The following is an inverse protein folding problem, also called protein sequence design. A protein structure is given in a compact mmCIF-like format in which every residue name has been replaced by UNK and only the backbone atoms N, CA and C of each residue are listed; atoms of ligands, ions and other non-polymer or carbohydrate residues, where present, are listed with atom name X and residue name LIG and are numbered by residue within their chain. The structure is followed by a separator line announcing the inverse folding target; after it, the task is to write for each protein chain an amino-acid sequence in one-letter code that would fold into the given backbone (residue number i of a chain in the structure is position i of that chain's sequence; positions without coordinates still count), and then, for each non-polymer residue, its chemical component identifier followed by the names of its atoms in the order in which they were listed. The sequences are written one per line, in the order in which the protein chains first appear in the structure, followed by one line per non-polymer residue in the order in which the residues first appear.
data_IF_145314596112
#
_entry.id   IF_145314596112
#
_cell.length_a   1.000
_cell.length_b   1.000
_cell.length_c   1.000
_cell.angle_alpha   90.00
_cell.angle_beta   90.00
_cell.angle_gamma   90.00
#
_symmetry.space_group_name_H-M   'P 1'
#
loop_
_entity.id
_entity.type
_entity.pdbx_description
1 polymer ?
#
# COMPACT_ATOMS: atom_id res chain seq x y z
N UNK A 1 -2.55 15.05 11.38
CA UNK A 1 -2.14 16.74 11.62
C UNK A 1 -3.43 17.25 12.34
N UNK A 2 -3.82 17.48 14.11
CA UNK A 2 -5.04 18.63 14.32
C UNK A 2 -4.36 19.82 13.39
N UNK A 3 -5.08 20.64 12.50
CA UNK A 3 -4.54 21.57 12.60
C UNK A 3 -4.94 22.91 13.30
N UNK A 4 -6.14 22.33 14.23
CA UNK A 4 -6.78 23.51 15.24
C UNK A 4 -6.85 22.85 16.68
N UNK A 5 -6.65 22.92 17.71
CA UNK A 5 -7.22 22.80 18.74
C UNK A 5 -8.28 23.98 19.47
N UNK A 6 -9.77 23.68 19.60
CA UNK A 6 -10.13 24.62 20.53
C UNK A 6 -10.66 24.50 21.80
N UNK A 7 -10.73 25.08 22.55
CA UNK A 7 -10.96 24.67 24.13
C UNK A 7 -12.24 25.27 23.99
N UNK A 8 -13.28 24.49 24.23
CA UNK A 8 -14.64 25.33 24.95
C UNK A 8 -14.76 24.90 26.48
N UNK A 9 -15.64 25.90 27.25
CA UNK A 9 -15.90 25.16 28.71
C UNK A 9 -17.76 24.83 28.90
N UNK A 10 -17.82 23.84 29.51
CA UNK A 10 -19.03 22.92 29.18
C UNK A 10 -19.57 22.71 30.85
N UNK A 11 -20.50 22.40 30.67
CA UNK A 11 -21.24 22.29 31.96
C UNK A 11 -21.30 20.52 32.05
N UNK A 12 -20.80 19.74 32.74
CA UNK A 12 -20.65 18.21 33.12
C UNK A 12 -22.44 17.93 32.91
N UNK A 13 -22.90 17.05 32.27
CA UNK A 13 -24.37 16.25 32.18
C UNK A 13 -24.49 15.39 32.72
N UNK A 14 -23.86 14.84 33.70
CA UNK A 14 -23.58 13.41 34.41
C UNK A 14 -23.34 11.99 33.66
N UNK A 15 -22.69 12.19 32.51
CA UNK A 15 -21.65 10.87 32.30
C UNK A 15 -21.01 10.41 33.12
N UNK A 16 -21.53 9.07 33.81
CA UNK A 16 -20.36 8.15 34.13
C UNK A 16 -19.39 7.13 33.69
N UNK A 17 -19.32 7.78 32.37
CA UNK A 17 -17.87 6.62 31.78
C UNK A 17 -17.78 7.78 30.45
N UNK A 18 -16.77 6.90 29.66
CA UNK A 18 -16.52 8.16 28.38
C UNK A 18 -16.80 7.07 27.31
N UNK A 19 -17.60 7.32 26.60
CA UNK A 19 -18.08 6.81 25.55
C UNK A 19 -17.80 7.22 24.31
N UNK A 20 -17.84 6.54 22.61
CA UNK A 20 -17.31 7.01 21.44
C UNK A 20 -19.03 7.40 20.69
N UNK A 21 -19.71 8.64 20.39
CA UNK A 21 -20.86 7.99 20.17
C UNK A 21 -21.10 8.44 18.67
N UNK A 22 -21.50 7.73 18.19
CA UNK A 22 -21.96 8.15 16.63
C UNK A 22 -23.13 9.16 16.83
N UNK A 23 -23.02 10.19 15.97
CA UNK A 23 -23.60 12.04 15.52
C UNK A 23 -23.36 12.29 14.48
N UNK A 24 -24.86 12.05 13.77
CA UNK A 24 -25.36 12.46 12.40
C UNK A 24 -25.16 13.79 12.62
N UNK A 25 -23.95 14.50 11.69
CA UNK A 25 -23.89 16.05 11.93
C UNK A 25 -24.41 16.70 10.67
N UNK A 26 -25.22 17.37 10.29
CA UNK A 26 -24.99 18.30 9.30
C UNK A 26 -24.78 19.34 9.05
N UNK A 27 -24.03 19.58 7.76
CA UNK A 27 -22.80 20.77 7.47
C UNK A 27 -22.23 20.41 6.32
N UNK A 28 -21.10 21.19 5.94
CA UNK A 28 -19.98 21.21 5.48
C UNK A 28 -18.85 21.08 6.26
N UNK A 29 -18.64 19.47 6.09
CA UNK A 29 -17.65 18.61 6.84
C UNK A 29 -16.12 19.59 6.32
N UNK A 30 -16.08 20.33 6.84
CA UNK A 30 -14.61 20.75 6.73
C UNK A 30 -13.36 19.52 7.16
N UNK A 31 -13.55 18.44 6.71
CA UNK A 31 -12.44 17.64 6.97
C UNK A 31 -11.62 17.14 6.17
N UNK A 32 -10.17 17.02 6.71
CA UNK A 32 -9.00 16.22 5.65
C UNK A 32 -9.07 14.90 5.96
N UNK A 33 -9.52 14.60 4.33
CA UNK A 33 -9.61 12.85 4.16
C UNK A 33 -8.10 12.46 4.56
N UNK A 34 -7.68 11.58 5.09
CA UNK A 34 -6.42 10.53 5.67
C UNK A 34 -6.23 10.48 4.13
N UNK A 35 -4.72 10.60 3.60
CA UNK A 35 -4.02 9.60 2.33
C UNK A 35 -3.73 8.62 2.19
N UNK A 36 -3.72 8.07 1.97
CA UNK A 36 -3.05 6.32 1.73
C UNK A 36 -1.63 6.42 2.63
N UNK A 37 -1.55 5.40 3.38
CA UNK A 37 -0.06 5.54 3.88
C UNK A 37 0.43 4.27 3.53
N UNK A 38 1.87 3.77 3.27
CA UNK A 38 2.53 3.02 2.85
C UNK A 38 2.49 1.43 4.47
N UNK A 39 2.67 0.28 4.25
CA UNK A 39 2.05 -0.35 5.28
C UNK A 39 3.02 -0.44 6.35
N UNK A 40 2.56 0.05 7.71
CA UNK A 40 3.90 0.06 8.88
C UNK A 40 4.69 -1.71 9.11
N UNK A 41 6.31 -1.40 9.57
CA UNK A 41 6.58 -2.65 10.04
C UNK A 41 6.16 -3.03 10.98
N UNK A 42 4.73 -3.26 11.83
CA UNK A 42 4.23 -3.94 12.52
C UNK A 42 3.19 -5.02 11.80
N UNK A 43 2.91 -4.07 10.96
CA UNK A 43 2.22 -5.00 10.44
C UNK A 43 2.73 -5.54 9.29
N UNK A 44 4.39 -5.50 8.79
CA UNK A 44 4.71 -6.34 7.97
C UNK A 44 5.11 -7.52 8.81
N UNK A 45 5.27 -7.01 10.26
CA UNK A 45 6.45 -8.25 11.35
C UNK A 45 4.91 -9.28 10.91
N UNK A 46 3.52 -9.11 11.54
CA UNK A 46 2.70 -9.75 11.34
C UNK A 46 2.38 -10.49 10.38
N UNK A 47 2.34 -10.34 9.07
CA UNK A 47 2.45 -10.89 7.38
C UNK A 47 3.50 -11.91 7.63
N UNK A 48 4.82 -11.82 8.16
CA UNK A 48 5.43 -12.30 8.50
C UNK A 48 5.75 -13.37 9.23
N UNK A 49 5.06 -13.30 10.28
CA UNK A 49 5.30 -14.03 11.45
C UNK A 49 3.77 -15.42 11.78
N UNK A 50 4.54 -16.82 10.92
CA UNK A 50 3.72 -17.98 10.82
C UNK A 50 2.93 -18.17 12.09
N UNK A 51 2.81 -17.91 13.36
CA UNK A 51 2.35 -17.96 14.15
C UNK A 51 0.91 -16.93 14.37
N UNK A 52 1.35 -15.34 13.47
CA UNK A 52 -0.09 -14.38 13.07
C UNK A 52 -1.11 -15.40 12.34
N UNK A 53 -2.35 -15.12 12.40
CA UNK A 53 -3.74 -15.56 12.00
C UNK A 53 -3.10 -14.35 10.21
N UNK A 54 -2.81 -13.22 10.61
CA UNK A 54 -2.77 -12.31 9.41
C UNK A 54 -1.06 -13.04 8.62
N UNK A 55 -0.40 -13.76 8.86
CA UNK A 55 0.57 -14.45 8.20
C UNK A 55 -0.06 -14.42 6.61
N UNK A 56 1.22 -13.71 5.86
CA UNK A 56 1.12 -14.08 3.90
C UNK A 56 0.23 -13.23 3.66
N UNK A 57 -0.97 -12.47 4.86
CA UNK A 57 -2.12 -11.77 4.08
C UNK A 57 -2.03 -10.15 3.49
N UNK A 58 -1.93 -10.07 2.50
CA UNK A 58 -1.53 -9.03 1.58
C UNK A 58 -1.82 -7.68 1.68
N UNK A 59 -3.50 -7.75 2.38
CA UNK A 59 -4.14 -6.57 2.56
C UNK A 59 -4.18 -6.10 4.30
N UNK A 60 -3.54 -6.63 4.92
CA UNK A 60 -3.02 -6.49 6.38
C UNK A 60 -3.36 -4.54 6.32
N UNK A 61 -3.68 -3.78 7.40
CA UNK A 61 -3.31 -2.73 7.38
C UNK A 61 -3.82 -2.32 9.34
N UNK A 62 -3.59 -1.18 9.79
CA UNK A 62 -4.14 -0.61 11.18
C UNK A 62 -4.33 0.99 10.80
N UNK A 63 -4.66 1.19 11.89
CA UNK A 63 -4.56 2.74 12.48
C UNK A 63 -4.10 3.55 12.01
N UNK A 64 -2.83 3.37 11.38
CA UNK A 64 -1.14 4.12 11.59
C UNK A 64 -1.24 3.75 9.87
N UNK A 65 -1.33 3.09 9.14
CA UNK A 65 -1.22 2.76 7.98
C UNK A 65 -2.37 1.76 7.14
N UNK A 66 -2.40 1.84 5.61
CA UNK A 66 -2.89 1.34 4.58
C UNK A 66 -3.49 2.46 4.04
N UNK A 67 -4.89 1.84 3.60
CA UNK A 67 -5.29 2.74 2.06
C UNK A 67 -6.56 3.65 2.91
N UNK A 68 -6.73 4.67 2.98
CA UNK A 68 -7.68 5.76 2.75
C UNK A 68 -8.83 5.96 2.20
N UNK A 69 -7.83 7.36 1.57
CA UNK A 69 -8.71 7.60 0.25
C UNK A 69 -8.76 7.17 -1.10
N UNK A 70 -7.91 6.37 -1.09
CA UNK A 70 -8.57 5.24 -2.13
C UNK A 70 -9.68 4.24 -2.21
N UNK A 71 -10.09 4.03 -1.12
CA UNK A 71 -11.45 3.27 -0.31
C UNK A 71 -12.12 3.99 -0.10
N UNK A 72 -12.31 5.28 -0.20
CA UNK A 72 -13.20 6.39 0.87
C UNK A 72 -14.08 6.50 -0.32
N UNK A 73 -15.75 6.15 -0.35
CA UNK A 73 -16.75 6.70 -1.04
C UNK A 73 -16.94 7.69 -0.73
N UNK A 74 -17.35 8.25 0.83
CA UNK A 74 -18.06 9.25 1.24
C UNK A 74 -17.83 9.48 2.70
N UNK A 75 -17.85 10.55 3.63
CA UNK A 75 -17.52 10.88 4.46
C UNK A 75 -18.84 10.86 5.75
N UNK A 76 -18.80 10.21 6.79
CA UNK A 76 -17.57 10.56 7.62
C UNK A 76 -16.78 9.00 7.42
N UNK A 77 -15.49 8.92 7.86
CA UNK A 77 -14.60 7.96 8.01
C UNK A 77 -15.08 6.97 8.09
N UNK A 78 -16.25 6.06 7.52
CA UNK A 78 -16.39 4.69 8.79
C UNK A 78 -16.34 3.66 7.81
N UNK A 79 -16.16 2.76 8.05
CA UNK A 79 -15.86 1.07 7.63
C UNK A 79 -17.20 1.32 6.46
N UNK A 80 -18.49 0.91 6.61
CA UNK A 80 -19.67 1.16 5.60
C UNK A 80 -19.49 2.60 4.86
N UNK A 81 -19.12 3.53 4.97
CA UNK A 81 -18.36 4.32 3.69
C UNK A 81 -17.15 3.98 2.73
N UNK A 82 -16.69 2.87 2.99
CA UNK A 82 -15.28 2.91 2.55
C UNK A 82 -15.64 1.23 1.02
N UNK A 83 -14.92 0.98 0.61
CA UNK A 83 -14.61 -0.40 -0.12
C UNK A 83 -15.06 -1.41 0.90
N UNK A 84 -14.37 -1.26 2.27
CA UNK A 84 -14.59 -2.25 2.81
C UNK A 84 -16.01 -2.62 3.43
N UNK A 85 -16.79 -2.20 3.02
CA UNK A 85 -18.46 -1.81 3.51
C UNK A 85 -18.89 -3.97 3.04
N UNK A 86 -18.14 -4.30 2.46
CA UNK A 86 -18.94 -5.66 1.94
C UNK A 86 -18.25 -6.58 2.15
N UNK A 87 -17.37 -6.42 3.06
CA UNK A 87 -16.72 -7.70 3.99
C UNK A 87 -16.71 -7.38 5.52
N UNK A 88 -17.44 -8.39 5.61
CA UNK A 88 -18.07 -8.36 7.16
C UNK A 88 -16.61 -8.71 8.06
N UNK A 89 -16.89 -8.27 9.24
CA UNK A 89 -15.69 -8.45 10.21
C UNK A 89 -15.86 -9.74 10.80
N UNK A 90 -14.88 -10.82 10.56
CA UNK A 90 -14.84 -12.27 11.46
C UNK A 90 -15.05 -11.83 12.77
N UNK A 91 -15.04 -12.45 14.13
CA UNK A 91 -15.84 -12.60 15.46
C UNK A 91 -13.74 -12.03 16.14
N UNK A 92 -12.89 -12.30 15.69
CA UNK A 92 -10.99 -12.08 16.00
C UNK A 92 -11.35 -10.59 15.41
N UNK A 93 -11.34 -10.08 14.12
CA UNK A 93 -11.01 -8.71 13.86
C UNK A 93 -12.12 -8.00 14.75
N UNK A 94 -13.58 -8.82 14.55
CA UNK A 94 -14.33 -7.91 15.81
C UNK A 94 -14.00 -7.06 16.96
N UNK A 95 -13.39 -8.56 17.63
CA UNK A 95 -12.33 -8.20 19.14
C UNK A 95 -11.48 -7.08 18.98
N UNK A 96 -10.46 -7.30 18.31
CA UNK A 96 -9.53 -6.24 17.73
C UNK A 96 -9.99 -4.71 17.64
N UNK A 97 -11.56 -4.53 16.66
CA UNK A 97 -11.59 -3.30 16.50
C UNK A 97 -12.16 -2.64 17.29
N UNK A 98 -13.06 -3.48 18.40
CA UNK A 98 -13.90 -2.97 18.96
C UNK A 98 -12.96 -2.62 20.78
N UNK A 99 -11.65 -3.30 20.34
CA UNK A 99 -10.59 -3.11 22.05
C UNK A 99 -9.93 -1.97 21.67
N UNK A 100 -9.71 -0.99 22.90
CA UNK A 100 -8.79 -0.02 22.95
C UNK A 100 -7.56 0.11 23.06
N UNK A 101 -7.58 -1.10 23.82
CA UNK A 101 -6.02 -1.64 23.76
C UNK A 101 -4.98 -2.32 22.28
N UNK A 102 -5.82 -2.32 21.50
CA UNK A 102 -5.72 -2.96 20.40
C UNK A 102 -5.47 -1.96 19.16
N UNK A 103 -4.36 -1.99 18.42
CA UNK A 103 -3.10 -1.01 17.97
C UNK A 103 -4.48 -0.77 16.38
N UNK A 104 -5.38 -1.85 16.51
CA UNK A 104 -6.53 -1.62 15.42
C UNK A 104 -7.89 -1.36 15.86
N UNK A 105 -7.86 -0.87 16.99
CA UNK A 105 -8.96 0.06 17.55
C UNK A 105 -9.62 1.38 16.94
N UNK A 106 -11.02 0.84 16.25
CA UNK A 106 -11.36 1.36 15.14
C UNK A 106 -10.09 1.74 13.66
N UNK A 107 -9.76 0.89 13.51
CA UNK A 107 -9.30 0.23 12.03
C UNK A 107 -10.37 0.00 10.82
N UNK A 108 -10.85 1.27 10.03
CA UNK A 108 -11.81 1.25 9.00
C UNK A 108 -11.71 -0.05 8.15
N UNK A 109 -9.87 0.29 7.89
CA UNK A 109 -9.94 -1.11 6.96
C UNK A 109 -9.26 -2.38 7.44
N UNK A 110 -9.73 -2.94 8.42
CA UNK A 110 -8.97 -4.02 9.22
C UNK A 110 -9.88 -4.93 8.54
N UNK A 111 -8.87 -5.89 8.41
CA UNK A 111 -9.14 -7.34 7.53
C UNK A 111 -8.02 -8.63 8.26
N UNK A 112 -8.64 -9.87 8.09
CA UNK A 112 -7.52 -11.08 7.74
C UNK A 112 -7.99 -12.06 6.54
N UNK A 113 -7.48 -13.10 6.58
CA UNK A 113 -7.87 -13.99 5.50
C UNK A 113 -9.06 -14.66 5.47
N UNK A 114 -10.01 -14.74 6.73
CA UNK A 114 -10.84 -15.42 6.59
C UNK A 114 -12.22 -14.52 6.52
N UNK A 115 -12.16 -12.56 6.18
CA UNK A 115 -13.37 -11.86 6.42
C UNK A 115 -12.62 -10.81 4.98
N UNK A 116 -11.50 -10.72 4.67
CA UNK A 116 -11.52 -9.76 3.92
C UNK A 116 -10.97 -10.04 2.53
N UNK A 117 -10.85 -9.09 1.67
CA UNK A 117 -10.41 -9.37 0.27
C UNK A 117 -9.09 -10.34 0.12
N UNK A 118 -8.96 -11.17 -1.25
CA UNK A 118 -8.41 -12.18 -1.48
C UNK A 118 -7.52 -12.16 -2.03
N UNK A 119 -6.20 -12.09 -2.74
CA UNK A 119 -5.12 -12.88 -4.17
C UNK A 119 -5.70 -13.08 -5.05
N UNK A 120 -6.05 -13.01 -6.34
CA UNK A 120 -6.28 -13.55 -7.42
C UNK A 120 -5.32 -13.48 -8.57
N UNK A 121 -4.98 -13.98 -9.12
CA UNK A 121 -4.59 -13.97 -10.94
C UNK A 121 -5.19 -14.33 -11.83
N UNK A 122 -5.34 -13.83 -13.06
CA UNK A 122 -5.47 -14.01 -14.70
C UNK A 122 -4.76 -14.06 -15.55
N UNK A 123 -4.47 -15.15 -16.42
CA UNK A 123 -4.12 -14.63 -17.90
C UNK A 123 -4.81 -13.62 -19.07
N UNK A 124 -3.80 -14.22 -20.05
CA UNK A 124 -5.12 -13.25 -20.97
C UNK A 124 -6.20 -13.44 -21.58
N UNK A 125 -6.11 -14.42 -21.44
CA UNK A 125 -7.74 -14.73 -21.81
C UNK A 125 -8.97 -14.49 -21.18
N UNK A 126 -8.54 -14.07 -19.17
CA UNK A 126 -9.28 -13.46 -18.68
C UNK A 126 -9.84 -14.93 -17.41
N UNK A 127 -8.58 -16.17 -17.80
CA UNK A 127 -9.44 -17.39 -16.83
C UNK A 127 -8.44 -17.32 -15.66
N UNK A 128 -8.74 -17.22 -14.26
CA UNK A 128 -7.90 -17.43 -13.35
C UNK A 128 -6.94 -18.46 -13.04
N UNK A 129 -5.69 -17.99 -12.64
CA UNK A 129 -4.72 -19.05 -12.88
C UNK A 129 -4.34 -19.61 -11.55
N UNK A 130 -4.81 -18.34 -10.35
CA UNK A 130 -4.31 -18.86 -8.62
C UNK A 130 -5.22 -17.81 -7.69
N UNK A 131 -5.29 -18.56 -6.63
CA UNK A 131 -5.43 -17.52 -5.75
C UNK A 131 -4.84 -17.40 -4.50
N UNK A 132 -4.61 -16.68 -3.68
CA UNK A 132 -3.59 -15.93 -3.07
C UNK A 132 -2.50 -15.97 -3.23
N UNK A 133 -1.54 -17.24 -2.28
CA UNK A 133 -0.31 -17.49 -2.16
C UNK A 133 0.19 -18.28 -3.68
N UNK A 134 -0.86 -19.11 -4.22
CA UNK A 134 -0.66 -19.53 -5.61
C UNK A 134 -0.60 -17.95 -6.71
N UNK A 135 -1.29 -17.43 -6.12
CA UNK A 135 -1.38 -16.38 -7.52
C UNK A 135 -0.17 -15.48 -7.33
N UNK A 136 0.51 -15.13 -6.17
CA UNK A 136 1.34 -14.06 -5.96
C UNK A 136 2.67 -15.34 -6.35
N UNK A 137 2.96 -16.30 -6.09
CA UNK A 137 4.18 -16.85 -6.63
C UNK A 137 3.99 -17.57 -8.22
N UNK A 138 2.69 -17.76 -9.10
CA UNK A 138 2.40 -17.21 -10.57
C UNK A 138 2.90 -16.35 -11.07
N UNK A 139 2.56 -14.83 -10.54
CA UNK A 139 3.33 -13.69 -10.73
C UNK A 139 4.89 -13.51 -10.56
N UNK A 140 5.26 -13.80 -9.74
CA UNK A 140 6.88 -14.06 -9.36
C UNK A 140 7.52 -15.04 -10.46
N UNK A 141 6.86 -16.40 -11.00
CA UNK A 141 7.72 -16.88 -11.74
C UNK A 141 7.54 -16.07 -13.34
N UNK A 142 6.17 -15.75 -13.43
CA UNK A 142 6.11 -15.11 -15.04
C UNK A 142 7.18 -13.83 -14.87
N UNK A 143 7.28 -12.81 -13.93
CA UNK A 143 8.33 -11.98 -14.46
C UNK A 143 10.11 -12.89 -13.91
N UNK A 144 10.41 -13.29 -13.34
CA UNK A 144 11.40 -13.94 -13.27
C UNK A 144 11.39 -15.00 -15.15
N UNK A 145 10.26 -15.39 -15.71
CA UNK A 145 10.55 -15.53 -16.88
C UNK A 145 10.66 -14.70 -17.90
N UNK A 146 10.98 -13.00 -17.96
CA UNK A 146 11.02 -11.95 -18.31
C UNK A 146 9.37 -11.51 -18.76
N UNK A 147 8.57 -12.41 -18.56
CA UNK A 147 7.38 -11.90 -18.28
C UNK A 147 6.72 -10.44 -17.89
N UNK A 148 5.54 -9.85 -18.70
CA UNK A 148 4.94 -8.68 -17.84
C UNK A 148 3.44 -8.84 -17.39
N UNK A 149 3.89 -8.51 -16.12
CA UNK A 149 2.23 -8.91 -15.07
C UNK A 149 1.48 -7.36 -15.06
N UNK A 150 -0.02 -7.20 -14.79
CA UNK A 150 -0.69 -6.19 -14.21
C UNK A 150 -1.17 -6.60 -13.11
N UNK A 151 -0.29 -5.51 -11.87
CA UNK A 151 -0.50 -5.45 -10.63
C UNK A 151 -1.87 -4.50 -10.36
N UNK A 152 -2.95 -5.05 -9.79
CA UNK A 152 -3.50 -4.04 -8.78
C UNK A 152 -2.87 -3.50 -7.34
N UNK A 153 -2.92 -2.32 -7.42
CA UNK A 153 -2.02 -1.62 -6.53
C UNK A 153 -3.18 -0.40 -5.59
N UNK A 154 -3.14 0.04 -4.49
CA UNK A 154 -3.87 1.29 -4.18
C UNK A 154 -4.46 1.62 -5.23
N UNK A 155 -4.11 2.56 -5.50
CA UNK A 155 -4.70 3.84 -6.56
C UNK A 155 -4.86 3.66 -8.10
N UNK A 156 -4.80 1.90 -8.69
CA UNK A 156 -5.10 1.94 -9.68
C UNK A 156 -4.28 0.49 -10.00
N UNK A 157 -3.86 0.12 -11.25
CA UNK A 157 -2.68 -0.94 -11.68
C UNK A 157 -1.83 -0.63 -12.61
N UNK A 158 -0.73 -0.93 -12.08
CA UNK A 158 0.71 -0.77 -12.56
C UNK A 158 1.44 -2.20 -13.17
N UNK A 159 2.02 -2.06 -14.40
CA UNK A 159 2.47 -2.77 -15.11
C UNK A 159 3.88 -3.40 -14.70
N UNK A 160 4.49 -4.28 -14.12
CA UNK A 160 5.39 -4.87 -13.90
C UNK A 160 6.55 -5.76 -14.46
N UNK A 161 7.47 -5.58 -14.74
CA UNK A 161 8.64 -6.32 -15.64
C UNK A 161 9.90 -6.48 -14.67
N UNK A 162 10.95 -7.05 -15.01
CA UNK A 162 12.27 -7.42 -14.36
C UNK A 162 12.93 -6.33 -14.75
N UNK A 163 13.44 -5.07 -14.02
CA UNK A 163 14.47 -4.29 -14.58
C UNK A 163 15.79 -4.07 -15.01
N UNK A 164 15.94 -5.36 -14.67
CA UNK A 164 17.47 -5.80 -14.70
C UNK A 164 17.35 -6.29 -16.30
N UNK A 165 16.08 -6.84 -16.85
CA UNK A 165 16.07 -7.54 -17.96
C UNK A 165 15.80 -6.45 -19.22
N UNK A 166 16.91 -6.30 -20.21
CA UNK A 166 16.71 -5.54 -21.05
C UNK A 166 15.42 -5.45 -21.99
N UNK A 167 15.42 -6.86 -22.21
CA UNK A 167 14.67 -7.40 -23.25
C UNK A 167 13.24 -7.48 -22.42
N UNK A 168 13.14 -7.59 -21.32
CA UNK A 168 11.79 -7.34 -20.52
C UNK A 168 11.05 -6.18 -20.88
N UNK A 169 11.97 -5.25 -20.48
CA UNK A 169 11.84 -3.51 -20.22
C UNK A 169 11.24 -3.15 -22.17
N UNK A 170 11.88 -4.03 -22.81
CA UNK A 170 11.50 -3.20 -24.08
C UNK A 170 10.54 -3.99 -24.58
N UNK A 171 10.23 -5.02 -24.45
CA UNK A 171 8.72 -5.56 -24.76
C UNK A 171 7.84 -4.42 -23.84
N UNK A 172 7.77 -4.57 -22.69
CA UNK A 172 6.87 -3.82 -22.29
C UNK A 172 6.88 -2.04 -22.79
N UNK A 173 7.96 -1.27 -22.86
CA UNK A 173 7.79 -0.14 -24.02
C UNK A 173 6.95 -0.54 -25.00
N UNK A 174 7.53 -0.97 -25.69
CA UNK A 174 6.63 -1.43 -27.10
C UNK A 174 5.09 -1.66 -27.10
N UNK A 175 4.37 -2.10 -25.58
CA UNK A 175 3.21 -2.67 -25.39
C UNK A 175 2.59 -1.72 -25.06
N UNK A 176 3.13 -0.81 -24.26
CA UNK A 176 2.86 0.59 -23.97
C UNK A 176 3.13 1.68 -24.65
N UNK A 177 3.72 1.45 -25.67
CA UNK A 177 3.83 2.54 -26.80
C UNK A 177 4.68 3.82 -26.10
N UNK A 178 5.73 3.58 -25.22
CA UNK A 178 6.35 4.09 -24.30
C UNK A 178 7.90 4.33 -24.61
N UNK A 179 8.25 4.57 -26.08
CA UNK A 179 9.66 4.13 -26.08
C UNK A 179 10.81 5.27 -25.42
N UNK A 180 10.69 6.76 -25.15
CA UNK A 180 11.91 7.26 -23.90
C UNK A 180 11.64 7.67 -22.57
N UNK A 181 10.22 8.06 -22.19
CA UNK A 181 10.06 8.25 -20.94
C UNK A 181 10.54 6.95 -19.80
N UNK A 182 11.31 7.40 -18.67
CA UNK A 182 11.55 6.80 -17.65
C UNK A 182 10.62 6.05 -16.61
N UNK A 183 10.99 4.60 -16.37
CA UNK A 183 10.59 3.72 -15.48
C UNK A 183 10.62 3.87 -14.22
N UNK A 184 9.89 3.50 -12.96
CA UNK A 184 10.41 3.48 -11.97
C UNK A 184 10.86 2.45 -11.80
N UNK A 185 11.76 1.58 -10.93
CA UNK A 185 11.85 0.99 -10.22
C UNK A 185 11.33 0.40 -8.77
N UNK A 186 11.25 -0.42 -7.99
CA UNK A 186 10.40 -0.85 -6.47
C UNK A 186 11.59 -1.19 -6.45
N UNK A 187 12.31 -1.40 -5.44
CA UNK A 187 13.40 -2.10 -4.77
C UNK A 187 12.77 -2.43 -3.31
N UNK A 188 13.05 -3.88 -2.54
CA UNK A 188 12.68 -4.33 -1.48
C UNK A 188 13.14 -3.42 -0.05
N UNK A 189 13.85 -2.34 0.26
CA UNK A 189 14.50 -1.34 1.20
C UNK A 189 15.61 -0.47 0.70
N UNK A 190 16.25 0.49 1.90
CA UNK A 190 17.00 1.30 1.59
C UNK A 190 18.31 0.46 0.99
N UNK A 191 18.69 -0.24 1.56
CA UNK A 191 19.90 -1.07 1.28
C UNK A 191 20.09 -1.64 -0.49
N UNK A 192 19.11 -2.25 -0.55
CA UNK A 192 18.77 -2.41 -2.21
C UNK A 192 18.72 -1.22 -3.05
N UNK A 193 18.26 0.24 -2.57
CA UNK A 193 18.24 1.17 -3.34
C UNK A 193 19.36 1.33 -3.45
N UNK A 194 20.18 2.00 -2.31
CA UNK A 194 21.87 1.88 -2.41
C UNK A 194 22.55 1.13 -3.67
N UNK A 195 22.45 -0.25 -3.63
CA UNK A 195 23.21 -0.80 -4.82
C UNK A 195 22.55 -0.11 -6.22
N UNK A 196 21.68 0.35 -6.30
CA UNK A 196 21.18 1.20 -7.57
C UNK A 196 21.75 2.66 -7.95
N UNK A 197 22.04 3.51 -6.40
CA UNK A 197 21.70 4.55 -6.94
C UNK A 197 21.85 5.40 -5.46
N UNK A 198 23.21 6.62 -6.02
CA UNK A 198 23.70 7.35 -4.99
C UNK A 198 22.47 7.82 -4.31
N UNK A 199 22.46 8.33 -2.67
CA UNK A 199 21.00 8.69 -2.10
C UNK A 199 21.76 9.40 -0.47
N UNK A 200 21.54 10.64 -0.22
CA UNK A 200 21.71 10.91 1.31
C UNK A 200 20.56 10.60 2.05
N UNK A 201 20.70 11.35 3.08
CA UNK A 201 19.95 11.00 4.19
C UNK A 201 18.34 11.95 3.91
N UNK A 202 18.18 12.79 3.34
CA UNK A 202 17.00 13.57 3.23
C UNK A 202 16.30 12.51 1.96
N UNK A 203 16.88 11.96 0.78
CA UNK A 203 16.47 11.29 0.12
C UNK A 203 16.01 9.99 0.46
N UNK A 204 16.90 9.22 1.32
CA UNK A 204 16.31 8.34 2.18
C UNK A 204 15.54 8.26 2.78
N UNK A 205 14.96 9.36 3.73
CA UNK A 205 13.63 9.67 4.55
C UNK A 205 12.71 10.42 3.64
N UNK A 206 12.71 10.57 2.44
CA UNK A 206 11.70 10.76 1.78
C UNK A 206 11.00 9.39 0.75
N UNK A 207 12.05 8.17 0.89
CA UNK A 207 12.05 7.26 0.13
C UNK A 207 11.00 6.09 1.23
N UNK A 208 11.94 6.19 2.24
CA UNK A 208 11.28 5.71 3.34
C UNK A 208 9.71 6.01 3.97
N UNK A 209 9.58 7.59 3.85
CA UNK A 209 8.19 8.10 4.40
C UNK A 209 6.95 7.31 4.46
N UNK A 210 5.98 7.42 5.31
CA UNK A 210 4.35 6.75 5.03
C UNK A 210 4.22 7.17 3.77
N UNK A 211 4.44 8.39 2.87
CA UNK A 211 3.77 8.80 1.39
C UNK A 211 3.85 7.43 0.19
N UNK A 212 5.42 6.97 0.63
CA UNK A 212 6.04 6.06 -0.51
C UNK A 212 6.08 6.12 -2.06
N UNK A 213 7.24 7.87 -1.46
CA UNK A 213 7.30 8.12 -3.12
C UNK A 213 8.00 7.50 -3.70
N UNK A 214 7.80 7.71 -5.48
CA UNK A 214 9.12 7.33 -6.37
C UNK A 214 9.96 8.75 -5.93
N UNK A 215 11.03 8.26 -5.74
CA UNK A 215 12.08 9.34 -5.32
C UNK A 215 13.15 9.50 -6.44
N UNK A 216 13.65 10.51 -7.24
CA UNK A 216 14.53 10.52 -8.43
C UNK A 216 16.00 10.72 -7.42
N UNK A 217 16.80 9.35 -7.87
CA UNK A 217 18.02 9.11 -7.22
C UNK A 217 18.81 8.91 -8.17
N UNK A 218 20.18 10.04 -7.97
CA UNK A 218 21.57 9.49 -9.16
C UNK A 218 21.81 7.99 -9.07
N UNK A 219 21.58 7.24 -10.55
CA UNK A 219 22.01 6.36 -10.77
C UNK A 219 23.45 5.68 -10.49
N UNK A 220 23.87 5.08 -10.00
CA UNK A 220 25.24 4.69 -10.05
C UNK A 220 25.86 4.11 -11.55
N UNK A 221 27.00 4.09 -12.16
CA UNK A 221 27.42 3.71 -12.87
C UNK A 221 27.39 1.95 -13.25
N UNK A 222 27.52 1.80 -12.28
CA UNK A 222 27.63 0.26 -12.04
C UNK A 222 26.43 -0.61 -11.56
N UNK A 223 25.44 0.28 -11.49
CA UNK A 223 23.75 -0.40 -11.20
C UNK A 223 23.44 -1.42 -12.72
N UNK A 224 22.93 -2.31 -11.61
CA UNK A 224 22.56 -3.78 -12.69
C UNK A 224 21.22 -3.33 -13.43
N UNK A 225 20.83 -2.20 -13.48
CA UNK A 225 19.35 -1.59 -14.07
C UNK A 225 19.07 -1.52 -15.74
N UNK A 226 18.83 -2.01 -16.43
CA UNK A 226 18.81 -2.25 -17.71
C UNK A 226 18.90 -0.29 -18.14
N UNK A 227 19.67 -0.40 -19.15
CA UNK A 227 19.94 1.03 -19.57
C UNK A 227 18.59 1.59 -20.48
N UNK A 228 17.62 0.51 -20.99
CA UNK A 228 16.56 1.25 -21.26
C UNK A 228 15.94 1.37 -20.36
N UNK A 229 15.57 1.43 -19.40
CA UNK A 229 14.68 1.72 -17.82
C UNK A 229 14.73 3.16 -17.89
N UNK A 230 15.87 4.12 -17.97
CA UNK A 230 16.08 5.74 -17.65
C UNK A 230 16.77 6.58 -19.56
N UNK A 231 17.02 5.34 -20.25
CA UNK A 231 16.80 5.47 -21.62
C UNK A 231 18.20 7.07 -21.95
N UNK A 232 19.83 7.10 -20.87
CA UNK A 232 20.08 7.88 -21.04
C UNK A 232 20.06 8.50 -20.13
N UNK A 233 19.30 8.73 -19.04
CA UNK A 233 19.38 9.77 -17.84
C UNK A 233 20.64 9.20 -16.89
N UNK A 234 20.90 10.30 -15.88
CA UNK A 234 22.05 9.92 -15.28
C UNK A 234 21.20 9.54 -13.84
N UNK A 235 19.48 9.96 -13.72
CA UNK A 235 18.49 9.64 -12.62
C UNK A 235 17.97 8.53 -12.78
N UNK A 236 17.43 7.72 -11.71
CA UNK A 236 16.38 6.56 -11.25
C UNK A 236 15.44 7.32 -10.59
N UNK A 237 13.90 7.06 -10.48
CA UNK A 237 12.92 6.98 -9.77
C UNK A 237 12.63 5.61 -9.10
N UNK A 238 13.11 5.57 -8.00
CA UNK A 238 13.24 4.17 -7.02
C UNK A 238 11.71 4.85 -6.11
N UNK A 239 11.43 3.06 -5.56
CA UNK A 239 10.17 3.52 -4.72
C UNK A 239 10.32 2.42 -4.15
N UNK A 240 9.72 1.89 -2.83
CA UNK A 240 9.74 0.95 -1.95
C UNK A 240 7.97 0.14 -2.13
N UNK A 241 7.93 -0.89 -1.72
CA UNK A 241 7.16 -1.44 -1.87
C UNK A 241 5.77 -0.83 -0.86
N UNK A 242 4.62 -0.41 -1.27
CA UNK A 242 3.97 0.34 -0.12
C UNK A 242 2.71 -0.45 0.50
N UNK A 243 2.46 -1.99 -0.21
CA UNK A 243 1.50 -2.49 0.41
C UNK A 243 2.02 -3.99 0.91
N UNK A 244 1.64 -4.71 1.88
CA UNK A 244 1.91 -6.40 2.11
C UNK A 244 2.39 -7.22 1.16
#
# INVERSE_FOLDING_TARGET
MIQRKTRETTVNRGGKQFEIIEKKTSGSLAVCVPPDNAVCQDCLAEVADPADHRFGYAFTSCTQCGPRYSLLHSLPYERSQTGMSDFGLCSRCQGEYDSPVDRRFHAQTIACPKCGPQVWSTNAAGEVTGTDTEAIQGATRALQQGETIGLKGLGGYQLLVDATSESAVQVLREKKHRPGKPLAVMVTDLAAARELAVMNDTEAAALASPAAPIVLLQARKDSPIAGNVNSGLNTLGVMLPTTA
#
